data_IF_341044585258
#
_entry.id   IF_341044585258
#
_cell.length_a   1.000
_cell.length_b   1.000
_cell.length_c   1.000
_cell.angle_alpha   90.00
_cell.angle_beta   90.00
_cell.angle_gamma   90.00
#
_symmetry.space_group_name_H-M   'P 1'
#
loop_
_entity.id
_entity.type
_entity.pdbx_description
1 polymer ?
#
# COMPACT_ATOMS: atom_id res chain seq x y z
N UNK A 1 -61.24 -3.21 -2.18
CA UNK A 1 -60.46 -2.69 -1.38
C UNK A 1 -59.19 -3.02 -1.85
N UNK A 2 -58.29 -2.20 -1.14
CA UNK A 2 -56.44 -2.48 -1.24
C UNK A 2 -56.06 -2.67 -2.52
N UNK A 3 -55.50 -1.79 -3.60
CA UNK A 3 -54.46 -1.70 -4.05
C UNK A 3 -53.31 -1.02 -3.10
N UNK A 4 -52.53 -1.63 -2.24
CA UNK A 4 -51.29 -1.10 -1.82
C UNK A 4 -50.05 -2.34 -1.33
N UNK A 5 -48.75 -1.65 -1.56
CA UNK A 5 -47.44 -2.27 -0.91
C UNK A 5 -46.76 -3.25 -1.48
N UNK A 6 -46.63 -3.21 -3.29
CA UNK A 6 -45.58 -4.00 -3.49
C UNK A 6 -44.51 -2.73 -4.69
N UNK A 7 -44.02 -1.63 -3.68
CA UNK A 7 -42.98 -0.97 -4.35
C UNK A 7 -42.06 -0.51 -3.26
N UNK A 8 -41.81 -1.22 -2.31
CA UNK A 8 -40.60 -0.52 -1.25
C UNK A 8 -39.66 -1.51 -1.58
N UNK A 9 -39.56 -2.94 -2.08
CA UNK A 9 -38.28 -3.79 -1.42
C UNK A 9 -37.24 -3.51 -3.08
N UNK A 10 -37.96 -2.81 -4.09
CA UNK A 10 -36.61 -2.55 -5.12
C UNK A 10 -35.49 -1.95 -4.94
N UNK A 11 -35.64 -0.55 -3.81
CA UNK A 11 -34.32 0.36 -3.03
C UNK A 11 -33.39 -0.40 -2.48
N UNK A 12 -33.57 -1.38 -1.78
CA UNK A 12 -32.22 -2.21 -1.43
C UNK A 12 -31.23 -2.36 -1.93
N UNK A 13 -31.49 -2.72 -3.23
CA UNK A 13 -30.05 -3.13 -3.91
C UNK A 13 -29.18 -2.47 -5.21
N UNK A 14 -29.61 -0.89 -4.82
CA UNK A 14 -28.31 -0.07 -5.34
C UNK A 14 -27.41 0.15 -4.09
N UNK A 15 -26.15 0.20 -4.60
CA UNK A 15 -25.06 0.56 -3.89
C UNK A 15 -24.37 -0.07 -2.48
N UNK A 16 -24.50 -1.44 -2.99
CA UNK A 16 -23.20 -1.74 -1.94
C UNK A 16 -22.06 -2.10 -2.72
N UNK A 17 -21.61 -0.96 -3.30
CA UNK A 17 -19.87 -0.55 -3.95
C UNK A 17 -19.16 -0.76 -2.80
N UNK A 18 -18.85 -1.37 -2.55
CA UNK A 18 -17.48 -1.76 -1.69
C UNK A 18 -16.01 -1.11 -2.29
N UNK A 19 -16.21 0.38 -1.24
CA UNK A 19 -15.45 0.90 -1.70
C UNK A 19 -13.75 0.28 -1.20
N UNK A 20 -13.25 0.15 -1.98
CA UNK A 20 -12.29 -0.81 -1.04
C UNK A 20 -11.30 0.67 -0.98
N UNK A 21 -10.43 0.14 0.10
CA UNK A 21 -9.44 1.63 0.34
C UNK A 21 -8.10 1.49 -1.03
N UNK A 22 -7.83 2.47 -1.31
CA UNK A 22 -6.24 2.27 -2.10
C UNK A 22 -5.53 2.00 -1.54
N UNK A 23 -4.96 2.54 -0.47
CA UNK A 23 -4.04 1.04 0.11
C UNK A 23 -4.68 0.11 0.64
N UNK A 24 -4.85 -1.19 -0.09
CA UNK A 24 -5.57 -2.29 0.15
C UNK A 24 -4.93 -3.28 1.36
N UNK A 25 -4.09 -3.15 1.22
CA UNK A 25 -3.36 -4.27 2.16
C UNK A 25 -1.76 -3.39 2.76
N UNK A 26 -1.44 -3.62 3.98
CA UNK A 26 -0.05 -3.91 4.31
C UNK A 26 0.16 -4.75 5.12
N UNK A 27 1.27 -5.44 4.23
CA UNK A 27 2.27 -6.70 4.67
C UNK A 27 3.50 -6.23 5.67
N UNK A 28 3.14 -6.56 6.88
CA UNK A 28 4.42 -6.19 7.54
C UNK A 28 5.27 -6.94 7.91
N UNK A 29 6.55 -7.24 7.74
CA UNK A 29 7.52 -8.34 8.41
C UNK A 29 8.51 -8.20 9.14
N UNK A 30 8.57 -9.20 10.39
CA UNK A 30 9.86 -9.25 11.34
C UNK A 30 10.40 -10.24 11.57
N UNK A 31 11.09 -10.60 12.33
CA UNK A 31 11.89 -12.31 12.88
C UNK A 31 10.91 -12.66 13.38
N UNK A 32 10.48 -13.96 13.16
CA UNK A 32 9.54 -15.13 13.16
C UNK A 32 9.84 -15.30 15.26
N UNK A 33 10.82 -15.54 15.66
CA UNK A 33 11.42 -15.94 16.87
C UNK A 33 11.00 -14.47 17.78
N UNK A 34 11.34 -13.62 17.12
CA UNK A 34 11.27 -11.82 17.94
C UNK A 34 9.96 -11.99 18.88
N UNK A 35 8.64 -12.42 18.55
CA UNK A 35 7.32 -12.04 19.34
C UNK A 35 6.42 -13.83 19.44
N UNK A 36 6.37 -13.93 21.07
CA UNK A 36 5.19 -14.73 21.73
C UNK A 36 3.98 -14.24 21.38
N UNK A 37 3.54 -14.78 21.80
CA UNK A 37 1.44 -15.25 21.73
C UNK A 37 1.23 -13.77 22.82
N UNK A 38 1.97 -13.44 23.60
CA UNK A 38 1.25 -12.50 24.39
C UNK A 38 2.01 -11.46 23.88
N UNK A 39 3.23 -11.21 22.98
CA UNK A 39 3.56 -10.12 22.15
C UNK A 39 2.33 -9.96 21.10
N UNK A 40 2.26 -10.97 20.32
CA UNK A 40 1.32 -10.61 19.21
C UNK A 40 0.14 -9.99 19.63
N UNK A 41 -0.49 -10.56 20.88
CA UNK A 41 -2.00 -10.19 21.34
C UNK A 41 -1.77 -8.74 21.72
N UNK A 42 -0.41 -8.03 21.85
CA UNK A 42 0.14 -6.32 22.45
C UNK A 42 -0.11 -5.72 21.00
N UNK A 43 0.36 -6.83 20.24
CA UNK A 43 0.79 -5.97 18.77
C UNK A 43 -0.30 -5.89 17.78
N UNK A 44 -1.30 -6.77 18.06
CA UNK A 44 -2.59 -6.77 17.38
C UNK A 44 -3.59 -5.48 17.65
N UNK A 45 -3.54 -5.54 19.56
CA UNK A 45 -4.57 -4.19 20.35
C UNK A 45 -3.69 -3.08 19.64
N UNK A 46 -2.30 -2.49 19.43
CA UNK A 46 -2.15 -1.44 19.03
C UNK A 46 -2.08 -1.00 17.28
N UNK A 47 -2.26 -2.08 16.86
CA UNK A 47 -2.61 -2.07 14.90
C UNK A 47 -3.96 -1.02 14.98
N UNK A 48 -4.87 -2.12 15.92
CA UNK A 48 -6.28 -1.82 15.98
C UNK A 48 -6.45 -0.04 16.82
N UNK A 49 -5.89 0.00 17.12
CA UNK A 49 -5.43 1.50 17.67
C UNK A 49 -5.05 2.61 16.48
N UNK A 50 -4.29 1.87 15.73
CA UNK A 50 -4.17 2.94 14.32
C UNK A 50 -5.67 3.19 13.42
N UNK A 51 -5.57 4.42 13.56
CA UNK A 51 -7.30 4.70 12.89
C UNK A 51 -7.28 4.84 11.41
N UNK A 52 -6.26 4.44 10.82
CA UNK A 52 -6.27 3.99 9.40
C UNK A 52 -6.89 1.97 9.15
N UNK A 53 -6.49 1.75 9.89
CA UNK A 53 -6.83 0.03 9.90
C UNK A 53 -8.06 -0.50 10.27
N UNK A 54 -8.38 -1.65 9.45
CA UNK A 54 -9.78 -2.01 9.41
C UNK A 54 -9.94 -3.06 10.52
N UNK A 55 -8.71 -4.23 9.60
CA UNK A 55 -8.55 -5.40 10.00
C UNK A 55 -7.22 -5.66 10.10
N UNK A 56 -6.85 -6.49 11.38
CA UNK A 56 -5.56 -7.40 11.62
C UNK A 56 -5.36 -8.36 11.46
N UNK A 57 -4.46 -9.26 10.68
CA UNK A 57 -4.52 -10.63 10.49
C UNK A 57 -3.05 -10.60 11.15
N UNK A 58 -2.88 -11.26 11.56
CA UNK A 58 -1.20 -11.98 12.50
C UNK A 58 -0.51 -13.23 12.43
N UNK A 59 -0.25 -13.88 11.07
CA UNK A 59 0.51 -15.06 11.51
C UNK A 59 2.30 -15.18 12.22
N UNK A 60 2.22 -15.57 13.44
CA UNK A 60 2.99 -15.52 14.46
C UNK A 60 4.41 -16.45 13.45
N UNK A 61 3.86 -17.89 13.13
CA UNK A 61 4.98 -18.47 12.80
C UNK A 61 5.69 -17.61 11.32
N UNK A 62 5.00 -16.70 10.60
CA UNK A 62 5.37 -16.14 9.77
C UNK A 62 6.05 -15.18 10.00
N UNK A 63 6.30 -14.53 10.68
CA UNK A 63 6.38 -13.15 11.87
C UNK A 63 6.06 -11.86 10.90
N UNK A 64 4.73 -12.19 10.74
CA UNK A 64 3.86 -10.95 9.48
C UNK A 64 2.81 -10.78 9.88
N UNK A 65 2.54 -9.70 9.88
CA UNK A 65 0.98 -8.69 9.87
C UNK A 65 0.85 -8.54 8.46
N UNK A 66 -0.90 -8.77 7.96
CA UNK A 66 -1.32 -8.34 7.27
C UNK A 66 -2.72 -7.10 8.21
N UNK A 67 -2.73 -5.85 8.02
CA UNK A 67 -3.23 -4.76 7.97
C UNK A 67 -4.21 -4.27 6.50
N UNK A 68 -5.46 -4.59 6.84
CA UNK A 68 -6.49 -4.20 5.64
C UNK A 68 -6.69 -2.10 6.11
N UNK A 69 -6.27 -1.35 5.17
CA UNK A 69 -6.82 0.02 5.48
C UNK A 69 -8.25 0.27 5.11
N UNK A 70 -8.54 1.28 5.90
CA UNK A 70 -9.94 2.16 5.34
C UNK A 70 -10.21 2.89 4.29
N UNK A 71 -10.57 3.18 3.20
CA UNK A 71 -10.81 3.56 2.48
C UNK A 71 -10.64 5.16 2.39
N UNK A 72 -11.07 6.27 3.74
CA UNK A 72 -11.17 7.43 3.99
C UNK A 72 -10.13 8.02 4.98
N UNK A 73 -8.95 7.18 4.99
CA UNK A 73 -7.61 7.03 5.53
C UNK A 73 -6.69 7.52 4.91
N UNK A 74 -6.19 8.43 5.49
CA UNK A 74 -4.51 8.65 4.89
C UNK A 74 -3.73 7.86 5.63
N UNK A 75 -2.59 7.05 4.59
CA UNK A 75 -1.91 6.47 5.05
C UNK A 75 -0.51 6.90 5.64
N UNK A 76 -0.28 6.50 6.17
CA UNK A 76 1.16 6.91 7.27
C UNK A 76 2.05 6.02 7.79
N UNK A 77 2.90 6.01 7.50
CA UNK A 77 4.09 4.59 7.98
C UNK A 77 4.43 5.06 9.72
N UNK A 78 4.25 6.08 10.36
CA UNK A 78 4.61 6.83 11.53
C UNK A 78 3.48 5.89 12.68
N UNK A 79 2.64 5.45 12.89
CA UNK A 79 1.87 5.06 13.73
C UNK A 79 2.09 3.46 13.35
N UNK A 80 2.71 2.74 12.26
CA UNK A 80 2.63 1.42 11.97
C UNK A 80 4.40 1.19 13.01
N UNK A 81 5.13 2.04 12.66
CA UNK A 81 6.63 2.22 13.44
C UNK A 81 6.37 2.38 14.73
N UNK A 82 5.62 3.16 15.52
CA UNK A 82 5.49 3.52 17.15
C UNK A 82 4.94 2.00 17.14
N UNK A 83 3.72 1.13 16.28
CA UNK A 83 3.25 0.16 16.96
C UNK A 83 4.36 -0.79 17.58
N UNK A 84 4.56 -1.18 16.46
CA UNK A 84 5.95 -2.57 16.12
C UNK A 84 7.21 -2.06 17.18
N UNK A 85 7.76 -0.76 17.48
CA UNK A 85 8.41 -0.09 18.70
C UNK A 85 7.92 -0.21 20.25
N UNK A 86 6.51 0.14 19.99
CA UNK A 86 6.29 -0.31 21.47
C UNK A 86 5.92 -1.88 22.20
N UNK A 87 6.22 -3.06 21.09
CA UNK A 87 6.24 -4.08 21.48
C UNK A 87 7.64 -4.73 21.80
N UNK A 88 8.87 -4.08 20.70
CA UNK A 88 10.06 -4.24 21.15
C UNK A 88 10.61 -4.81 19.41
N UNK A 89 9.35 -4.96 18.66
CA UNK A 89 9.78 -5.35 17.47
C UNK A 89 10.15 -4.34 16.41
N UNK A 90 11.06 -4.72 15.66
CA UNK A 90 11.73 -4.36 14.61
C UNK A 90 11.24 -4.47 12.97
N UNK A 91 11.03 -3.59 11.96
CA UNK A 91 10.28 -4.04 10.57
C UNK A 91 11.27 -4.38 9.88
N UNK A 92 11.76 -5.47 9.40
CA UNK A 92 12.32 -5.93 8.40
C UNK A 92 11.84 -5.39 6.88
N UNK A 93 10.70 -5.68 6.61
CA UNK A 93 9.94 -5.25 5.33
C UNK A 93 8.97 -4.61 5.40
N UNK A 94 8.47 -4.05 4.79
CA UNK A 94 6.80 -2.98 4.70
C UNK A 94 6.36 -3.04 3.03
N UNK A 95 5.61 -3.93 3.23
CA UNK A 95 5.13 -4.56 1.39
C UNK A 95 3.62 -3.81 1.37
N UNK A 96 3.66 -3.01 0.33
CA UNK A 96 2.09 -2.58 0.45
C UNK A 96 1.53 -2.62 -1.09
N UNK A 97 0.05 -2.41 -1.31
CA UNK A 97 -0.81 -2.93 -2.32
C UNK A 97 -1.38 -1.08 -2.18
N UNK A 98 -1.02 -0.66 -3.45
CA UNK A 98 -1.76 0.72 -3.50
C UNK A 98 -2.67 1.04 -5.05
N UNK A 99 -3.72 1.85 -5.12
CA UNK A 99 -4.21 2.02 -6.05
C UNK A 99 -4.14 3.17 -6.41
N UNK A 100 -3.90 3.90 -7.56
CA UNK A 100 -3.68 5.35 -7.67
C UNK A 100 -3.48 5.92 -9.05
N UNK A 101 -3.35 7.28 -9.06
CA UNK A 101 -2.63 7.87 -10.61
C UNK A 101 -1.34 8.05 -10.71
N UNK A 102 -0.79 7.39 -11.96
CA UNK A 102 0.83 8.33 -12.17
C UNK A 102 1.46 9.83 -12.54
N UNK A 103 1.78 10.20 -11.69
CA UNK A 103 2.19 11.67 -12.28
C UNK A 103 3.43 11.72 -12.35
N UNK A 104 4.18 12.31 -13.70
CA UNK A 104 5.83 12.53 -13.62
C UNK A 104 5.88 13.98 -13.81
N UNK A 105 7.11 14.48 -13.15
CA UNK A 105 8.34 15.57 -13.84
C UNK A 105 9.29 15.13 -14.29
N UNK A 106 10.46 16.22 -14.77
CA UNK A 106 11.46 15.55 -15.03
C UNK A 106 11.91 15.02 -14.69
N UNK A 107 12.71 14.75 -13.37
CA UNK A 107 13.46 13.89 -12.78
C UNK A 107 12.38 12.59 -11.64
N UNK A 108 11.13 12.73 -11.67
CA UNK A 108 10.72 11.82 -10.50
C UNK A 108 9.50 11.05 -11.63
N UNK A 109 8.83 10.05 -11.09
CA UNK A 109 7.61 9.62 -11.46
C UNK A 109 6.61 9.24 -9.81
N UNK A 110 5.80 9.64 -9.59
CA UNK A 110 5.02 9.87 -8.47
C UNK A 110 3.41 8.91 -8.59
N UNK A 111 3.38 8.00 -7.73
CA UNK A 111 1.99 7.53 -7.10
C UNK A 111 1.23 8.61 -6.41
N UNK A 112 -0.17 9.30 -6.89
CA UNK A 112 -0.81 9.75 -6.33
C UNK A 112 -2.30 9.05 -5.81
N UNK A 113 -2.19 8.15 -4.79
CA UNK A 113 -3.31 7.52 -4.30
C UNK A 113 -4.89 8.46 -4.28
N UNK A 114 -5.47 7.60 -5.07
CA UNK A 114 -6.59 8.64 -5.37
C UNK A 114 -8.02 8.96 -4.63
N UNK A 115 -7.65 8.10 -3.33
CA UNK A 115 -8.77 8.47 -2.05
C UNK A 115 -8.33 9.24 -1.11
N UNK A 116 -7.13 8.99 -0.98
CA UNK A 116 -6.25 9.76 0.22
C UNK A 116 -5.57 10.85 0.21
N UNK A 117 -4.86 10.71 -1.41
CA UNK A 117 -3.87 12.00 -2.33
C UNK A 117 -2.32 11.48 -1.23
N UNK A 118 -2.43 10.41 -0.87
CA UNK A 118 -0.84 10.26 -0.44
C UNK A 118 -0.02 9.90 -1.79
N UNK A 119 1.16 10.60 -1.46
CA UNK A 119 2.01 10.46 -2.86
C UNK A 119 3.44 9.39 -2.32
N UNK A 120 3.69 8.31 -3.36
CA UNK A 120 4.44 7.63 -3.39
C UNK A 120 5.55 8.01 -4.70
N UNK A 121 6.86 8.15 -4.29
CA UNK A 121 7.56 8.12 -5.58
C UNK A 121 8.02 6.80 -5.63
N UNK A 122 7.62 6.61 -6.96
CA UNK A 122 7.95 5.35 -7.49
C UNK A 122 9.79 4.94 -8.38
N UNK A 123 10.04 4.01 -7.63
CA UNK A 123 11.43 3.34 -8.13
C UNK A 123 11.54 1.74 -8.40
N UNK A 124 12.62 2.03 -9.15
CA UNK A 124 12.72 0.43 -9.80
C UNK A 124 13.46 -0.65 -8.40
N UNK A 125 12.96 -1.34 -9.03
CA UNK A 125 13.76 -2.65 -8.24
C UNK A 125 15.45 -3.01 -8.05
N UNK A 126 15.85 -3.29 -7.41
CA UNK A 126 18.04 -3.39 -7.68
C UNK A 126 17.57 -4.67 -8.82
N UNK A 127 18.44 -3.75 -9.47
CA UNK A 127 19.04 -5.03 -10.68
C UNK A 127 20.45 -5.22 -10.29
N UNK A 128 20.54 -5.80 -9.85
CA UNK A 128 22.43 -6.77 -9.65
C UNK A 128 23.02 -7.18 -11.21
N UNK A 129 23.52 -6.37 -11.10
CA UNK A 129 24.69 -6.58 -12.14
C UNK A 129 25.50 -7.66 -11.58
N UNK A 130 26.29 -8.80 -12.54
CA UNK A 130 27.14 -9.76 -11.56
C UNK A 130 28.71 -9.00 -11.46
N UNK A 131 28.85 -7.92 -12.14
CA UNK A 131 29.99 -7.08 -11.98
C UNK A 131 29.98 -6.20 -10.81
N UNK A 132 28.63 -5.80 -10.54
CA UNK A 132 28.95 -3.82 -9.20
C UNK A 132 27.92 -4.66 -8.01
N UNK A 133 28.65 -4.35 -7.20
CA UNK A 133 27.90 -4.54 -5.64
C UNK A 133 27.26 -3.09 -5.65
N UNK A 134 26.00 -4.05 -5.19
CA UNK A 134 24.74 -3.03 -5.31
C UNK A 134 24.21 -2.89 -3.65
N UNK A 135 24.50 -1.65 -3.51
CA UNK A 135 23.95 -0.65 -1.87
C UNK A 135 22.33 -1.24 -1.86
N UNK A 136 22.18 -2.46 -1.32
CA UNK A 136 20.10 -2.27 -1.14
C UNK A 136 19.49 -1.01 -0.63
N UNK A 137 20.35 -0.12 -0.02
CA UNK A 137 19.43 0.87 0.88
C UNK A 137 20.22 2.46 0.03
N UNK A 138 20.80 2.27 -1.51
CA UNK A 138 20.97 3.34 -1.86
C UNK A 138 19.95 3.80 -2.89
N UNK A 139 19.43 4.54 -3.07
CA UNK A 139 18.02 5.26 -3.97
C UNK A 139 18.73 5.25 -5.35
N UNK A 140 19.79 5.89 -5.13
CA UNK A 140 20.23 6.22 -6.63
C UNK A 140 21.01 4.31 -7.62
N UNK A 141 20.88 3.78 -6.88
CA UNK A 141 21.00 2.18 -7.23
C UNK A 141 19.58 1.84 -7.96
N UNK A 142 18.71 2.59 -7.45
CA UNK A 142 17.08 2.11 -8.10
C UNK A 142 16.40 3.30 -9.04
N UNK A 143 16.74 3.08 -9.73
CA UNK A 143 16.04 4.03 -10.98
C UNK A 143 15.90 3.59 -12.12
N UNK A 144 13.89 3.91 -12.14
CA UNK A 144 12.81 3.36 -12.53
C UNK A 144 13.70 2.63 -14.06
N UNK A 145 13.80 1.42 -14.66
CA UNK A 145 13.73 0.24 -15.87
C UNK A 145 13.58 1.49 -16.94
N UNK A 146 13.92 1.91 -18.12
CA UNK A 146 13.30 2.54 -19.31
C UNK A 146 11.95 2.28 -19.54
N UNK A 147 12.31 1.10 -20.36
CA UNK A 147 10.77 0.07 -20.37
C UNK A 147 9.58 0.44 -18.88
N UNK A 148 10.17 0.16 -17.91
CA UNK A 148 8.76 0.98 -16.97
C UNK A 148 8.70 2.15 -16.73
N UNK A 149 9.73 2.88 -16.98
CA UNK A 149 9.46 4.48 -17.12
C UNK A 149 7.97 4.97 -18.14
N UNK A 150 8.59 4.09 -19.42
CA UNK A 150 7.89 4.16 -20.83
C UNK A 150 6.28 3.64 -20.34
N UNK A 151 6.47 2.38 -19.48
CA UNK A 151 4.76 2.38 -19.66
C UNK A 151 4.26 2.99 -18.09
N UNK A 152 4.76 3.59 -17.32
CA UNK A 152 4.08 4.56 -16.41
C UNK A 152 3.76 5.56 -17.40
N UNK A 153 4.48 6.54 -18.17
CA UNK A 153 4.22 7.50 -18.75
C UNK A 153 3.05 7.46 -19.64
N UNK A 154 3.24 5.97 -20.13
CA UNK A 154 2.12 6.18 -21.24
C UNK A 154 0.45 5.94 -20.68
N UNK A 155 0.63 5.05 -19.36
CA UNK A 155 -0.45 5.09 -18.31
C UNK A 155 -0.92 6.35 -17.98
N UNK A 156 -0.40 7.39 -17.33
CA UNK A 156 -0.85 9.07 -17.15
C UNK A 156 -1.16 9.33 -18.06
N UNK A 157 -0.58 9.14 -19.60
CA UNK A 157 -1.08 10.47 -20.89
C UNK A 157 -2.66 9.37 -21.22
N UNK A 158 -2.67 8.33 -20.77
CA UNK A 158 -4.36 7.65 -21.07
C UNK A 158 -5.26 7.82 -19.96
N UNK A 159 -4.49 8.46 -18.62
CA UNK A 159 -5.31 9.14 -17.53
C UNK A 159 -5.90 7.40 -17.13
N UNK A 160 -4.71 6.22 -17.06
CA UNK A 160 -5.36 4.81 -16.41
C UNK A 160 -4.87 5.12 -14.62
N UNK A 161 -6.01 4.30 -14.52
CA UNK A 161 -5.34 4.05 -12.81
C UNK A 161 -4.65 2.50 -13.18
N UNK A 162 -3.23 3.20 -11.90
CA UNK A 162 -2.51 2.14 -11.50
C UNK A 162 -2.46 1.27 -10.36
N UNK A 163 -2.17 -0.11 -10.21
CA UNK A 163 -2.35 -0.58 -9.22
C UNK A 163 -0.49 -1.17 -8.67
N UNK A 164 -0.16 -0.36 -7.49
CA UNK A 164 1.03 -0.75 -7.94
C UNK A 164 1.40 -1.88 -6.16
N UNK A 165 2.13 -2.40 -6.37
CA UNK A 165 2.20 -3.60 -5.21
C UNK A 165 4.24 -3.84 -5.14
N UNK A 166 4.37 -3.60 -4.20
CA UNK A 166 5.97 -3.79 -3.59
C UNK A 166 6.32 -3.07 -2.42
N UNK A 167 7.61 -3.27 -1.93
CA UNK A 167 7.95 -2.95 -0.38
C UNK A 167 8.29 -1.06 -0.25
N UNK A 168 8.18 -0.29 0.68
CA UNK A 168 8.90 1.20 0.63
C UNK A 168 10.32 0.25 1.41
N UNK A 169 10.96 1.79 0.64
CA UNK A 169 11.92 1.94 0.44
C UNK A 169 12.26 2.83 2.05
N UNK A 170 12.98 2.91 2.96
CA UNK A 170 13.21 3.45 4.17
C UNK A 170 12.16 4.49 4.54
N UNK A 171 11.04 4.04 5.06
CA UNK A 171 9.84 4.67 5.12
C UNK A 171 9.62 5.86 6.88
N UNK A 172 10.73 5.79 7.19
CA UNK A 172 11.40 6.40 8.13
C UNK A 172 12.00 7.68 8.10
N UNK A 173 12.35 7.54 6.81
CA UNK A 173 13.33 9.18 6.62
C UNK A 173 12.66 9.93 6.08
N UNK A 174 11.76 10.23 5.49
CA UNK A 174 11.11 11.20 5.03
C UNK A 174 9.66 11.26 4.23
N UNK A 175 8.76 11.70 3.55
CA UNK A 175 7.66 12.05 2.56
C UNK A 175 8.84 12.83 1.90
N UNK A 176 8.33 12.52 0.59
CA UNK A 176 7.86 11.08 -0.45
C UNK A 176 7.93 9.94 0.27
N UNK A 177 7.03 9.15 0.10
CA UNK A 177 7.43 7.50 0.85
C UNK A 177 7.96 6.95 -0.88
N UNK A 178 9.02 6.13 -0.35
CA UNK A 178 9.17 5.46 -1.73
C UNK A 178 9.07 4.36 -1.84
N UNK A 179 8.33 4.16 -3.02
CA UNK A 179 7.74 2.52 -3.44
C UNK A 179 8.58 1.62 -4.00
N UNK A 180 8.88 0.71 -4.13
CA UNK A 180 9.57 -0.03 -5.46
C UNK A 180 7.87 -0.73 -5.95
N UNK A 181 8.85 -0.78 -6.85
CA UNK A 181 7.58 -1.04 -7.76
C UNK A 181 8.07 -2.91 -8.32
N UNK A 182 7.43 -3.94 -7.88
CA UNK A 182 7.21 -4.88 -7.79
C UNK A 182 6.42 -5.71 -9.13
N UNK A 183 5.42 -5.07 -8.57
CA UNK A 183 4.00 -5.40 -9.90
C UNK A 183 3.19 -3.82 -9.73
N UNK A 184 3.36 -3.88 -10.98
CA UNK A 184 2.30 -2.86 -12.05
C UNK A 184 1.26 -3.82 -12.58
N UNK A 185 0.31 -3.42 -12.67
CA UNK A 185 -0.84 -3.44 -13.63
C UNK A 185 -2.01 -1.87 -13.74
N UNK A 186 -2.61 -1.74 -14.96
CA UNK A 186 -3.13 -0.64 -15.05
C UNK A 186 -4.41 -1.20 -15.54
N UNK A 187 -5.69 0.02 -14.65
CA UNK A 187 -6.77 -0.28 -15.38
C UNK A 187 -7.40 1.17 -16.05
N UNK A 188 -8.51 0.62 -17.01
CA UNK A 188 -8.77 1.67 -17.59
C UNK A 188 -10.19 2.53 -16.94
N UNK A 189 -10.27 3.88 -16.29
CA UNK A 189 -11.44 4.50 -15.99
C UNK A 189 -12.42 3.60 -16.49
N UNK A 190 -12.83 2.99 -15.42
CA UNK A 190 -14.91 3.03 -14.98
C UNK A 190 -15.33 4.06 -15.84
N UNK A 191 -16.07 4.10 -16.66
CA UNK A 191 -16.71 5.36 -16.76
C UNK A 191 -17.93 5.27 -16.08
N UNK A 192 -17.97 6.40 -15.06
CA UNK A 192 -19.18 6.76 -14.45
C UNK A 192 -20.43 7.02 -14.96
#
# INVERSE_FOLDING_TARGET
MLKKFTVSLLLSLCCQFVLQAEVQKVTIKWTAMACKELCVQGLAKQFYLIKGVSNVQIDQGAGQAILTWKPDQIFTFAPINTAMSMIGLAINNIQIKVRGTVRHDDRTVTLVSIGDGTLFQLIGPVMPSPSQYVIQYNTGSRTLPPHLREELLEGEAGSQVAMIEGPLLMPERSPPLQLVIERLQFSKPQEE
#
